data_IF_721897004095
#
_entry.id   IF_721897004095
#
_cell.length_a   1.000
_cell.length_b   1.000
_cell.length_c   1.000
_cell.angle_alpha   90.00
_cell.angle_beta   90.00
_cell.angle_gamma   90.00
#
_symmetry.space_group_name_H-M   'P 1'
#
loop_
_entity.id
_entity.type
_entity.pdbx_description
1 polymer ?
#
# COMPACT_ATOMS: atom_id res chain seq x y z
N UNK A 1 21.84 -24.72 31.99
CA UNK A 1 20.60 -25.00 30.12
C UNK A 1 19.77 -23.88 30.32
N UNK A 2 20.09 -23.25 29.55
CA UNK A 2 18.73 -21.94 29.14
C UNK A 2 18.36 -22.38 28.38
N UNK A 3 17.47 -22.61 28.28
CA UNK A 3 16.34 -23.21 26.66
C UNK A 3 15.56 -22.02 26.20
N UNK A 4 17.07 -21.81 24.99
CA UNK A 4 16.58 -20.87 24.03
C UNK A 4 14.70 -20.65 23.72
N UNK A 5 13.76 -20.44 24.75
CA UNK A 5 12.42 -20.21 23.72
C UNK A 5 12.25 -19.44 22.87
N UNK A 6 12.12 -19.78 21.32
CA UNK A 6 11.81 -19.06 20.31
C UNK A 6 10.76 -17.93 20.73
N UNK A 7 11.15 -16.78 20.48
CA UNK A 7 10.04 -15.38 20.74
C UNK A 7 8.78 -15.67 19.85
N UNK A 8 7.83 -16.33 20.46
CA UNK A 8 6.40 -16.84 19.17
C UNK A 8 6.25 -15.15 19.18
N UNK A 9 6.59 -14.60 17.78
CA UNK A 9 5.71 -13.47 17.47
C UNK A 9 4.31 -14.21 17.82
N UNK A 10 3.92 -12.70 18.91
CA UNK A 10 2.39 -13.09 18.92
C UNK A 10 1.69 -12.18 18.16
N UNK A 11 0.31 -12.78 17.58
CA UNK A 11 -0.59 -12.53 16.48
C UNK A 11 -1.45 -12.38 17.19
N UNK A 12 -1.97 -10.75 16.33
CA UNK A 12 -3.89 -11.01 16.74
C UNK A 12 -4.48 -10.55 15.56
N UNK A 13 -5.44 -11.21 15.90
CA UNK A 13 -6.88 -11.07 15.06
C UNK A 13 -6.72 -10.21 15.11
N UNK A 14 -7.33 -9.45 13.56
CA UNK A 14 -8.34 -8.51 13.48
C UNK A 14 -9.79 -8.78 12.28
N UNK A 15 -11.01 -8.53 12.43
CA UNK A 15 -11.85 -8.77 11.53
C UNK A 15 -11.89 -7.38 11.24
N UNK A 16 -12.76 -7.21 10.21
CA UNK A 16 -13.65 -5.87 9.40
C UNK A 16 -14.08 -5.23 10.28
N UNK A 17 -14.73 -5.60 10.99
CA UNK A 17 -15.37 -4.38 12.04
C UNK A 17 -14.85 -3.68 13.54
N UNK A 18 -13.31 -4.01 12.82
CA UNK A 18 -13.23 -3.67 14.19
C UNK A 18 -12.09 -2.27 13.60
N UNK A 19 -11.66 -1.25 14.18
CA UNK A 19 -11.44 0.18 13.58
C UNK A 19 -9.79 -0.05 13.15
N UNK A 20 -9.36 -0.62 12.18
CA UNK A 20 -8.10 -0.96 11.97
C UNK A 20 -6.55 -0.03 12.63
N UNK A 21 -6.68 1.03 12.02
CA UNK A 21 -6.32 2.14 12.34
C UNK A 21 -5.92 2.60 13.77
N UNK A 22 -7.07 1.95 14.64
CA UNK A 22 -6.59 1.73 16.15
C UNK A 22 -5.95 0.56 16.18
N UNK A 23 -6.00 -0.57 15.95
CA UNK A 23 -5.42 -1.63 16.09
C UNK A 23 -4.24 -1.39 15.80
N UNK A 24 -3.60 -0.85 14.50
CA UNK A 24 -2.40 -0.64 14.25
C UNK A 24 -1.68 0.36 15.23
N UNK A 25 -1.74 1.47 15.48
CA UNK A 25 -0.99 2.76 16.37
C UNK A 25 -1.31 1.81 18.18
N UNK A 26 -2.20 0.87 18.34
CA UNK A 26 -2.21 0.03 19.56
C UNK A 26 -0.72 -0.95 19.96
N UNK A 27 -0.34 -1.25 18.74
CA UNK A 27 0.52 -1.98 18.43
C UNK A 27 1.89 -1.69 17.73
N UNK A 28 1.67 -0.35 17.40
CA UNK A 28 3.15 0.38 16.83
C UNK A 28 4.57 0.22 18.28
N UNK A 29 5.49 -0.51 17.12
CA UNK A 29 6.82 -0.74 17.56
C UNK A 29 6.89 -2.51 18.13
N UNK A 30 6.00 -2.85 18.35
CA UNK A 30 5.62 -4.89 18.82
C UNK A 30 6.33 -5.96 17.94
N UNK A 31 6.48 -5.79 16.96
CA UNK A 31 7.23 -6.87 16.42
C UNK A 31 5.57 -7.41 15.92
N UNK A 32 4.80 -7.19 16.23
CA UNK A 32 3.31 -8.54 16.27
C UNK A 32 2.50 -8.37 14.98
N UNK A 33 2.29 -9.58 14.61
CA UNK A 33 1.55 -9.73 13.57
C UNK A 33 0.27 -9.64 13.65
N UNK A 34 -0.59 -8.54 12.87
CA UNK A 34 -1.94 -8.24 12.85
C UNK A 34 -2.24 -9.30 11.92
N UNK A 35 -3.16 -10.18 12.21
CA UNK A 35 -3.92 -11.27 11.10
C UNK A 35 -4.73 -10.58 10.62
N UNK A 36 -5.12 -10.14 9.52
CA UNK A 36 -6.37 -9.54 8.64
C UNK A 36 -7.57 -10.98 8.48
N UNK A 37 -8.66 -11.01 9.18
CA UNK A 37 -9.47 -11.93 8.79
C UNK A 37 -10.33 -11.63 6.53
N UNK A 38 -10.35 -12.88 6.05
CA UNK A 38 -11.34 -12.70 5.18
C UNK A 38 -11.97 -11.66 5.85
N UNK A 39 -12.45 -10.58 4.48
CA UNK A 39 -13.64 -9.49 4.29
C UNK A 39 -13.09 -8.15 3.72
N UNK A 40 -14.05 -7.36 3.55
CA UNK A 40 -13.72 -5.91 3.25
C UNK A 40 -13.41 -4.99 4.37
N UNK A 41 -12.36 -4.40 4.72
CA UNK A 41 -12.01 -3.43 5.52
C UNK A 41 -12.04 -1.99 4.38
N UNK A 42 -13.22 -1.13 5.04
CA UNK A 42 -13.38 -0.05 4.08
C UNK A 42 -12.64 1.14 4.76
N UNK A 43 -11.98 1.61 4.16
CA UNK A 43 -10.76 2.35 4.00
C UNK A 43 -11.77 3.89 4.14
N UNK A 44 -11.93 4.95 4.96
CA UNK A 44 -12.60 6.08 5.27
C UNK A 44 -11.27 7.66 5.04
N UNK A 45 -10.31 7.10 5.52
CA UNK A 45 -8.90 7.50 5.71
C UNK A 45 -7.91 6.73 5.07
N UNK A 46 -6.85 7.27 4.73
CA UNK A 46 -4.92 6.23 4.46
C UNK A 46 -4.92 5.49 6.01
N UNK A 47 -4.71 4.80 5.54
CA UNK A 47 -4.14 3.69 7.04
C UNK A 47 -2.30 4.30 6.94
N UNK A 48 -1.88 4.46 8.04
CA UNK A 48 -1.04 4.36 8.58
C UNK A 48 -0.33 3.93 9.29
N UNK A 49 0.60 3.03 8.57
CA UNK A 49 1.58 1.70 9.39
C UNK A 49 2.65 2.29 9.74
N UNK A 50 2.80 1.80 11.15
CA UNK A 50 3.94 2.34 12.11
C UNK A 50 4.91 1.36 11.54
N UNK A 51 6.42 1.62 12.34
CA UNK A 51 7.41 0.55 12.29
C UNK A 51 7.14 -0.76 13.14
N UNK A 52 8.15 -1.63 12.93
CA UNK A 52 8.34 -2.51 13.70
C UNK A 52 6.89 -3.47 13.56
N UNK A 53 6.24 -3.52 12.70
CA UNK A 53 4.49 -4.07 12.48
C UNK A 53 4.86 -5.36 11.50
N UNK A 54 4.05 -6.12 11.42
CA UNK A 54 3.93 -7.42 9.92
C UNK A 54 2.30 -7.22 10.09
N UNK A 55 1.78 -6.64 9.22
CA UNK A 55 0.43 -7.13 8.59
C UNK A 55 0.23 -8.75 7.74
N UNK A 56 -0.42 -9.47 7.68
CA UNK A 56 -0.70 -10.42 6.78
C UNK A 56 -2.69 -10.54 6.86
N UNK A 57 -3.01 -11.08 5.63
CA UNK A 57 -4.34 -11.08 5.57
C UNK A 57 -4.54 -12.61 5.25
N UNK A 58 -6.09 -13.36 4.51
CA UNK A 58 -5.71 -14.66 4.11
C UNK A 58 -6.05 -14.79 2.50
N UNK A 59 -4.93 -13.92 1.61
CA UNK A 59 -5.12 -13.72 0.16
C UNK A 59 -5.85 -12.80 0.09
N UNK A 60 -6.49 -13.31 -1.07
CA UNK A 60 -7.39 -12.25 -2.29
C UNK A 60 -8.79 -12.21 -1.55
N UNK A 61 -9.26 -12.96 -0.82
CA UNK A 61 -9.79 -12.74 0.54
C UNK A 61 -10.41 -11.80 1.71
N UNK A 62 -9.09 -11.01 1.33
CA UNK A 62 -8.72 -10.05 2.42
C UNK A 62 -8.51 -9.02 1.37
N UNK A 63 -9.57 -7.79 1.47
CA UNK A 63 -9.87 -6.53 0.82
C UNK A 63 -9.30 -5.19 1.45
N UNK A 64 -8.21 -4.42 1.66
CA UNK A 64 -8.33 -3.07 1.72
C UNK A 64 -8.57 -1.94 0.57
N UNK A 65 -10.71 -1.33 1.11
CA UNK A 65 -11.21 -1.58 -0.21
C UNK A 65 -11.18 0.72 0.20
N UNK A 66 -10.89 1.48 -0.55
CA UNK A 66 -11.01 2.63 -0.39
C UNK A 66 -12.25 3.13 -0.57
N UNK A 67 -12.66 3.75 0.06
CA UNK A 67 -13.90 4.97 -0.09
C UNK A 67 -13.73 6.38 -0.44
N UNK A 68 -14.84 7.14 -0.93
CA UNK A 68 -14.57 8.23 -1.94
C UNK A 68 -13.56 9.28 -1.00
N UNK A 69 -13.71 9.30 0.30
CA UNK A 69 -12.82 9.90 0.64
C UNK A 69 -11.50 9.87 1.24
N UNK A 70 -10.79 9.04 0.94
CA UNK A 70 -9.97 8.62 0.55
C UNK A 70 -8.88 9.38 -0.20
N UNK A 71 -8.25 10.59 -0.47
CA UNK A 71 -7.47 11.26 -1.03
C UNK A 71 -6.28 11.10 -1.21
N UNK A 72 -5.29 10.35 -0.78
CA UNK A 72 -4.01 10.57 -0.82
C UNK A 72 -3.62 9.20 -1.31
N UNK A 73 -3.07 8.25 -0.39
CA UNK A 73 -3.38 6.76 -0.74
C UNK A 73 -3.68 6.01 0.38
N UNK A 74 -4.38 4.55 0.16
CA UNK A 74 -4.78 4.03 1.03
C UNK A 74 -3.74 3.68 2.18
N UNK A 75 -2.46 3.19 1.57
CA UNK A 75 -1.53 3.28 2.29
C UNK A 75 -0.36 4.04 2.80
N UNK A 76 -0.11 4.52 4.00
CA UNK A 76 0.87 5.37 4.16
C UNK A 76 2.18 4.85 5.20
N UNK A 77 3.23 4.17 4.78
CA UNK A 77 4.27 3.95 5.49
C UNK A 77 4.77 5.37 6.84
N UNK A 78 4.27 5.33 7.76
CA UNK A 78 4.06 6.76 8.49
C UNK A 78 5.31 7.43 9.04
N UNK A 79 6.16 7.42 9.69
CA UNK A 79 7.08 8.13 10.21
C UNK A 79 8.49 8.40 9.06
N UNK A 80 9.09 9.25 9.19
CA UNK A 80 10.45 9.59 8.39
C UNK A 80 11.10 8.33 8.25
N UNK A 81 11.36 7.77 9.42
CA UNK A 81 12.93 6.60 9.69
C UNK A 81 11.36 5.46 9.74
N UNK A 82 10.39 5.42 9.24
CA UNK A 82 9.83 4.23 9.10
C UNK A 82 10.56 2.66 8.43
N UNK A 83 10.55 1.72 9.03
CA UNK A 83 11.53 0.37 9.72
C UNK A 83 10.95 -0.98 9.69
N UNK A 84 11.00 -1.79 9.37
CA UNK A 84 10.78 -2.94 9.51
C UNK A 84 9.04 -3.68 9.86
N UNK A 85 8.74 -3.57 8.22
CA UNK A 85 7.33 -3.04 8.26
C UNK A 85 7.00 -4.33 6.97
N UNK A 86 6.29 -5.37 7.21
CA UNK A 86 5.52 -6.42 6.06
C UNK A 86 4.25 -6.16 6.05
N UNK A 87 4.22 -6.28 4.92
CA UNK A 87 2.71 -6.92 4.30
C UNK A 87 2.51 -7.11 3.22
N UNK A 88 1.44 -8.24 3.47
CA UNK A 88 1.44 -9.33 2.76
C UNK A 88 -0.03 -9.95 3.13
N UNK A 89 -0.35 -10.92 1.65
CA UNK A 89 -1.44 -11.66 0.87
C UNK A 89 -2.59 -10.84 1.71
N UNK A 90 -2.62 -9.96 0.51
CA UNK A 90 -4.12 -9.28 0.69
C UNK A 90 -4.25 -8.25 -0.49
N UNK A 91 -5.48 -7.54 -0.53
CA UNK A 91 -5.48 -6.54 -1.75
C UNK A 91 -6.15 -5.50 -1.47
N UNK A 92 -5.17 -4.58 -2.24
CA UNK A 92 -5.27 -2.68 -2.05
C UNK A 92 -6.05 -2.45 -2.89
N UNK A 93 -7.29 -1.89 -2.72
CA UNK A 93 -8.25 -1.54 -4.32
C UNK A 93 -8.78 -0.03 -4.06
N UNK A 94 -8.48 0.59 -4.94
CA UNK A 94 -8.81 2.30 -5.02
C UNK A 94 -10.26 2.06 -5.89
N UNK A 95 -11.05 0.94 -5.79
CA UNK A 95 -12.42 1.01 -5.73
C UNK A 95 -12.81 2.11 -6.99
N UNK A 96 -11.91 2.62 -7.96
CA UNK A 96 -12.14 3.30 -9.38
C UNK A 96 -13.30 2.74 -9.75
N UNK A 97 -13.48 1.70 -10.22
CA UNK A 97 -14.77 0.87 -10.72
C UNK A 97 -15.98 1.52 -9.69
N UNK A 98 -16.22 1.95 -8.43
CA UNK A 98 -17.22 2.34 -7.74
C UNK A 98 -17.27 3.35 -7.16
N UNK A 99 -16.21 4.60 -7.63
CA UNK A 99 -16.29 6.58 -7.14
C UNK A 99 -16.67 6.56 -8.48
N UNK A 100 -17.44 7.95 -8.11
CA UNK A 100 -17.85 9.24 -8.58
C UNK A 100 -16.67 9.63 -8.19
N UNK A 101 -15.43 10.08 -8.95
CA UNK A 101 -14.17 11.14 -8.27
C UNK A 101 -14.60 12.51 -8.53
N UNK A 102 -13.94 13.21 -7.66
CA UNK A 102 -13.74 14.50 -8.45
C UNK A 102 -12.63 15.56 -8.39
N UNK A 103 -12.23 16.05 -9.31
CA UNK A 103 -10.75 16.19 -9.95
C UNK A 103 -11.05 17.68 -9.18
N UNK A 104 -10.13 17.95 -8.44
CA UNK A 104 -9.90 19.65 -7.79
C UNK A 104 -9.47 20.48 -8.79
N UNK A 105 -8.54 19.98 -9.89
CA UNK A 105 -8.19 20.83 -10.42
C UNK A 105 -8.99 21.30 -11.86
N UNK A 106 -9.68 20.38 -12.33
CA UNK A 106 -11.16 20.59 -13.46
C UNK A 106 -12.13 21.16 -12.79
N UNK A 107 -12.59 20.94 -11.60
CA UNK A 107 -13.68 21.25 -10.77
C UNK A 107 -15.12 20.12 -11.80
N UNK A 108 -14.53 18.79 -12.22
CA UNK A 108 -15.34 17.68 -12.86
C UNK A 108 -15.74 16.81 -12.17
N UNK A 109 -17.08 16.01 -11.81
CA UNK A 109 -16.80 15.04 -11.46
C UNK A 109 -16.94 13.95 -12.31
N UNK A 110 -15.72 12.54 -12.45
CA UNK A 110 -15.69 11.55 -13.31
C UNK A 110 -16.65 10.55 -12.93
N UNK A 111 -17.03 9.78 -14.23
CA UNK A 111 -17.91 8.54 -14.09
C UNK A 111 -17.05 7.58 -13.40
N UNK A 112 -17.86 6.84 -12.31
CA UNK A 112 -17.50 5.49 -11.90
C UNK A 112 -16.66 4.49 -13.00
N UNK A 113 -15.69 3.87 -13.00
CA UNK A 113 -14.51 3.37 -13.90
C UNK A 113 -13.43 4.11 -14.37
N UNK A 114 -13.38 5.18 -14.22
CA UNK A 114 -12.51 6.25 -14.62
C UNK A 114 -11.41 6.84 -13.90
N UNK A 115 -12.12 6.96 -12.30
CA UNK A 115 -10.77 7.23 -11.14
C UNK A 115 -11.25 7.20 -10.07
N UNK A 116 -10.44 7.10 -9.32
CA UNK A 116 -10.51 7.09 -7.74
C UNK A 116 -9.83 8.24 -7.11
N UNK A 117 -10.30 8.72 -6.07
CA UNK A 117 -9.95 9.91 -5.17
C UNK A 117 -8.78 9.31 -4.76
N UNK A 118 -8.64 7.82 -4.29
CA UNK A 118 -7.17 7.68 -3.72
C UNK A 118 -5.95 7.81 -4.96
N UNK A 119 -4.79 8.22 -4.88
CA UNK A 119 -3.60 8.71 -6.00
C UNK A 119 -3.14 7.18 -5.70
N UNK A 120 -2.68 6.80 -4.88
CA UNK A 120 -1.53 5.59 -4.91
C UNK A 120 -2.46 4.14 -3.52
N UNK A 121 -1.88 3.44 -4.17
CA UNK A 121 -2.33 2.05 -3.07
C UNK A 121 -1.48 2.19 -2.32
N UNK A 122 0.02 2.25 -1.98
CA UNK A 122 0.91 2.27 -1.09
C UNK A 122 2.42 3.73 -1.27
N UNK A 123 1.98 4.39 -0.58
CA UNK A 123 2.82 5.57 -0.46
C UNK A 123 3.95 5.19 0.42
N UNK A 124 5.61 5.63 0.18
CA UNK A 124 6.39 5.32 1.06
C UNK A 124 7.34 6.35 0.58
N UNK A 125 7.37 7.92 1.39
CA UNK A 125 8.09 8.71 0.97
C UNK A 125 9.40 8.93 2.18
N UNK A 126 10.67 9.05 1.72
CA UNK A 126 11.69 9.15 3.26
C UNK A 126 12.16 10.40 2.72
N UNK A 127 13.02 10.85 3.57
CA UNK A 127 13.50 12.30 3.53
C UNK A 127 14.91 12.39 3.14
N UNK A 128 15.57 13.41 2.55
CA UNK A 128 17.39 12.84 2.55
C UNK A 128 17.58 13.29 3.74
N UNK A 129 18.39 11.86 4.20
CA UNK A 129 19.03 11.80 5.69
C UNK A 129 18.30 11.09 6.56
N UNK A 130 17.28 10.78 5.80
CA UNK A 130 16.05 9.51 6.84
C UNK A 130 15.48 8.41 6.02
N UNK A 131 15.94 7.51 5.63
CA UNK A 131 15.48 6.04 4.74
C UNK A 131 14.84 5.27 5.83
N UNK A 132 13.65 5.29 4.93
CA UNK A 132 13.19 3.64 4.86
C UNK A 132 14.11 2.54 4.74
N UNK A 133 13.84 1.57 6.48
CA UNK A 133 14.19 0.54 6.00
C UNK A 133 13.60 -0.92 6.33
N UNK A 134 14.28 -1.92 5.19
CA UNK A 134 13.31 -3.17 5.45
C UNK A 134 12.12 -3.10 5.52
N UNK A 135 11.93 -2.80 4.23
CA UNK A 135 10.49 -2.78 4.01
C UNK A 135 9.88 -4.66 2.83
N UNK A 136 9.17 -4.89 3.29
CA UNK A 136 8.73 -6.24 2.47
C UNK A 136 7.15 -6.63 2.40
N UNK A 137 6.60 -6.19 0.92
CA UNK A 137 5.79 -6.64 0.45
C UNK A 137 5.99 -7.73 -0.51
N UNK A 138 4.48 -8.65 -0.05
CA UNK A 138 4.71 -10.17 -0.07
C UNK A 138 3.54 -10.23 -0.57
N UNK A 139 3.28 -11.04 -1.66
CA UNK A 139 1.74 -11.58 -2.26
C UNK A 139 0.85 -10.68 -2.10
N UNK A 140 0.63 -9.38 -2.69
CA UNK A 140 -0.07 -8.59 -2.96
C UNK A 140 -0.47 -8.30 -3.83
N UNK A 141 -2.04 -7.86 -4.24
CA UNK A 141 -2.44 -7.22 -5.14
C UNK A 141 -2.96 -5.77 -5.06
N UNK A 142 -2.33 -5.02 -5.68
CA UNK A 142 -2.44 -3.25 -5.70
C UNK A 142 -3.25 -2.80 -7.07
N UNK A 143 -4.77 -2.35 -6.78
CA UNK A 143 -4.93 -2.27 -8.22
C UNK A 143 -6.04 -0.80 -8.18
N UNK A 144 -6.61 -0.34 -9.16
CA UNK A 144 -7.57 0.27 -9.52
C UNK A 144 -7.09 2.16 -8.40
N UNK A 145 -6.28 2.12 -8.30
CA UNK A 145 -5.56 3.53 -8.10
C UNK A 145 -5.18 4.57 -9.26
N UNK A 146 -5.90 5.73 -9.26
CA UNK A 146 -5.39 6.70 -10.14
C UNK A 146 -4.11 7.25 -10.63
N UNK A 147 -2.78 7.06 -10.16
CA UNK A 147 -1.97 7.43 -10.46
C UNK A 147 -1.37 6.31 -10.57
N UNK A 148 -0.51 6.05 -9.16
CA UNK A 148 0.35 4.73 -9.01
C UNK A 148 -0.03 3.84 -7.55
N UNK A 149 0.36 1.86 -8.37
CA UNK A 149 -0.25 1.38 -7.04
C UNK A 149 0.69 1.37 -6.08
N UNK A 150 2.02 1.21 -6.33
CA UNK A 150 3.20 1.43 -5.33
C UNK A 150 3.96 2.53 -5.62
N UNK A 151 4.37 3.83 -5.15
CA UNK A 151 5.35 4.49 -5.35
C UNK A 151 6.22 5.08 -3.73
N UNK A 152 7.45 4.95 -4.00
CA UNK A 152 8.45 4.15 -2.56
C UNK A 152 9.74 5.29 -3.36
N UNK A 153 10.15 6.27 -2.62
CA UNK A 153 11.68 7.25 -2.63
C UNK A 153 11.85 7.08 -1.36
N UNK A 154 13.37 6.86 -1.79
CA UNK A 154 14.42 7.16 -0.47
C UNK A 154 14.52 6.93 0.72
N UNK A 155 14.39 4.80 -0.09
CA UNK A 155 14.25 4.15 1.09
C UNK A 155 15.42 3.14 0.23
N UNK A 156 16.08 2.36 1.63
CA UNK A 156 16.67 1.12 2.20
C UNK A 156 16.40 -0.27 2.03
N UNK A 157 16.51 -1.36 1.45
CA UNK A 157 16.21 -2.75 2.02
C UNK A 157 15.18 -3.01 1.95
N UNK A 158 14.46 -2.48 0.53
CA UNK A 158 12.85 -2.77 -0.18
C UNK A 158 13.29 -4.41 -0.57
N UNK A 159 11.87 -5.29 -0.46
CA UNK A 159 11.72 -6.59 -1.63
C UNK A 159 10.31 -6.55 -1.51
N UNK A 160 9.98 -6.93 -2.96
CA UNK A 160 8.80 -6.72 -3.47
C UNK A 160 8.56 -8.47 -4.13
N UNK A 161 7.89 -9.30 -3.87
CA UNK A 161 8.07 -10.43 -3.73
C UNK A 161 6.63 -10.94 -4.23
N UNK A 162 6.34 -11.85 -5.53
CA UNK A 162 4.87 -12.55 -5.70
C UNK A 162 3.86 -11.56 -5.89
N UNK A 163 4.07 -10.21 -6.06
CA UNK A 163 3.28 -9.08 -6.04
C UNK A 163 2.64 -8.78 -7.55
N UNK A 164 1.26 -8.44 -7.69
CA UNK A 164 0.44 -7.81 -8.56
C UNK A 164 0.39 -6.85 -8.93
N UNK A 165 0.52 -5.56 -9.50
CA UNK A 165 0.19 -4.05 -9.03
C UNK A 165 -0.24 -4.07 -10.79
N UNK A 166 -1.40 -3.89 -10.97
CA UNK A 166 -2.00 -4.08 -12.38
C UNK A 166 -3.24 -2.83 -11.77
N UNK A 167 -3.62 -2.20 -13.16
CA UNK A 167 -4.55 -1.28 -13.15
C UNK A 167 -4.52 0.02 -12.73
N UNK A 168 -3.73 0.46 -12.76
CA UNK A 168 -3.28 1.49 -12.06
C UNK A 168 -2.91 2.85 -12.69
N UNK A 169 -3.63 3.87 -12.68
CA UNK A 169 -3.37 4.74 -13.92
C UNK A 169 -4.56 5.46 -14.20
N UNK A 170 -5.02 6.55 -14.40
CA UNK A 170 -6.65 6.90 -15.26
C UNK A 170 -6.31 7.84 -15.99
N UNK A 171 -7.37 8.00 -17.33
CA UNK A 171 -7.29 8.87 -18.38
C UNK A 171 -7.38 9.73 -18.29
N UNK A 172 -7.75 10.15 -17.46
CA UNK A 172 -8.49 11.47 -17.24
C UNK A 172 -7.61 12.84 -15.90
N UNK A 173 -7.11 12.13 -15.59
CA UNK A 173 -5.74 13.14 -14.66
C UNK A 173 -4.70 14.24 -15.34
N UNK A 174 -5.06 15.50 -15.07
CA UNK A 174 -3.75 16.30 -15.17
C UNK A 174 -2.98 16.22 -14.66
N UNK A 175 -1.67 16.32 -15.07
CA UNK A 175 -0.41 16.45 -14.03
C UNK A 175 0.20 15.25 -14.40
N UNK A 176 1.21 15.58 -13.58
CA UNK A 176 2.88 14.50 -14.48
C UNK A 176 2.18 13.33 -14.58
N UNK A 177 3.27 12.55 -15.05
CA UNK A 177 3.28 11.19 -15.46
C UNK A 177 3.78 10.12 -14.50
N UNK A 178 3.30 10.42 -13.56
CA UNK A 178 3.53 9.46 -12.31
C UNK A 178 2.46 8.34 -12.45
N UNK A 179 1.90 7.65 -13.52
CA UNK A 179 0.56 6.81 -13.30
C UNK A 179 1.70 5.48 -13.46
N UNK A 180 2.09 4.70 -12.93
CA UNK A 180 3.17 4.22 -13.15
C UNK A 180 2.26 2.56 -12.28
N UNK A 181 2.49 1.39 -12.54
CA UNK A 181 1.91 0.48 -11.66
C UNK A 181 2.75 0.43 -10.32
N UNK A 182 3.81 0.17 -10.51
CA UNK A 182 5.20 0.63 -9.64
C UNK A 182 6.25 2.01 -9.84
N UNK A 183 6.87 2.40 -9.13
CA UNK A 183 7.53 3.37 -8.99
C UNK A 183 8.67 3.76 -8.12
N UNK A 184 9.75 3.61 -8.13
CA UNK A 184 10.80 3.57 -7.39
C UNK A 184 11.80 4.78 -7.67
N UNK A 185 12.46 5.43 -6.57
CA UNK A 185 12.91 6.86 -6.90
C UNK A 185 14.04 7.01 -5.43
N UNK A 186 15.02 7.36 -5.77
CA UNK A 186 16.50 7.56 -5.37
C UNK A 186 16.62 6.53 -3.74
N UNK A 187 16.49 5.07 -4.37
CA UNK A 187 16.14 3.88 -3.33
C UNK A 187 17.24 3.12 -3.40
N UNK A 188 17.73 2.15 -2.47
CA UNK A 188 18.96 1.03 -2.36
C UNK A 188 18.72 0.08 -2.07
N UNK A 189 19.22 -0.95 -1.85
CA UNK A 189 19.37 -2.59 -1.87
C UNK A 189 17.51 -3.10 -2.17
N UNK A 190 17.06 -3.20 -3.48
CA UNK A 190 15.87 -3.10 -3.98
C UNK A 190 15.66 -4.67 -4.52
N UNK A 191 15.01 -5.47 -4.26
CA UNK A 191 14.48 -7.29 -4.63
C UNK A 191 13.50 -7.11 -5.04
N UNK A 192 13.07 -7.47 -6.31
CA UNK A 192 11.76 -7.40 -6.97
C UNK A 192 11.92 -9.01 -7.65
N UNK A 193 11.47 -9.92 -7.65
CA UNK A 193 11.01 -10.83 -8.06
C UNK A 193 9.37 -11.63 -7.88
N UNK A 194 9.40 -12.59 -8.90
CA UNK A 194 8.36 -13.51 -9.13
C UNK A 194 7.02 -12.51 -9.40
N UNK A 195 6.92 -10.97 -9.55
CA UNK A 195 6.26 -10.16 -9.87
C UNK A 195 5.42 -9.32 -10.91
N UNK A 196 4.41 -9.06 -10.96
CA UNK A 196 3.76 -8.91 -12.45
C UNK A 196 3.26 -7.07 -12.33
N UNK A 197 4.08 -6.32 -12.98
CA UNK A 197 3.31 -4.86 -13.52
C UNK A 197 2.52 -4.44 -14.51
N UNK A 198 1.32 -5.62 -14.98
CA UNK A 198 0.23 -5.22 -16.16
C UNK A 198 -0.64 -3.95 -16.05
N UNK A 199 -1.30 -3.86 -17.23
CA UNK A 199 -1.51 -2.92 -17.60
C UNK A 199 -1.80 -1.42 -16.18
N UNK A 200 -0.27 -0.57 -17.02
CA UNK A 200 -0.64 1.06 -16.92
C UNK A 200 -1.91 1.73 -17.48
N UNK A 201 -2.48 2.85 -17.04
CA UNK A 201 -3.51 2.81 -18.11
C UNK A 201 -2.55 4.59 -19.14
N UNK A 202 -1.97 4.89 -18.21
CA UNK A 202 -0.78 6.07 -18.90
C UNK A 202 0.30 6.16 -18.53
N UNK A 203 0.57 5.07 -18.14
CA UNK A 203 2.44 5.07 -17.58
C UNK A 203 3.51 3.82 -17.87
N UNK A 204 4.03 3.41 -17.42
CA UNK A 204 4.86 2.47 -17.24
C UNK A 204 4.31 1.15 -16.45
N UNK A 205 4.60 -0.39 -16.56
CA UNK A 205 4.38 -1.09 -15.49
C UNK A 205 5.51 -0.66 -14.60
N UNK A 206 6.74 -0.54 -14.54
CA UNK A 206 7.77 -0.78 -13.47
C UNK A 206 8.19 0.88 -13.91
N UNK A 207 8.83 1.59 -13.41
CA UNK A 207 9.63 2.51 -13.51
C UNK A 207 10.66 2.40 -12.17
N UNK A 208 11.99 2.47 -12.00
CA UNK A 208 13.02 2.47 -11.09
C UNK A 208 14.23 3.84 -11.81
N UNK A 209 13.95 5.12 -10.73
CA UNK A 209 15.27 6.18 -11.22
C UNK A 209 15.80 6.89 -9.77
#
# INVERSE_FOLDING_TARGET
LEQNHPMEHSVIEVDNREDLQAVLNANAGSGKTLFLRAGEYRLKQSLTVPSDIHICGEGRSTVLICEPTVRTAAILLGDLDAKNITIENLVVDGSKEHQEAYDPNSGRFYRTGRYSNALAGISMRGETGHAFGNIKLKNLTVINFSRSGVYISDAEGIEIDHCDFTENGAHVVPGPRLQHNLMIQHSAGVTIKDSRFDTSIRGCGLVLD
#
